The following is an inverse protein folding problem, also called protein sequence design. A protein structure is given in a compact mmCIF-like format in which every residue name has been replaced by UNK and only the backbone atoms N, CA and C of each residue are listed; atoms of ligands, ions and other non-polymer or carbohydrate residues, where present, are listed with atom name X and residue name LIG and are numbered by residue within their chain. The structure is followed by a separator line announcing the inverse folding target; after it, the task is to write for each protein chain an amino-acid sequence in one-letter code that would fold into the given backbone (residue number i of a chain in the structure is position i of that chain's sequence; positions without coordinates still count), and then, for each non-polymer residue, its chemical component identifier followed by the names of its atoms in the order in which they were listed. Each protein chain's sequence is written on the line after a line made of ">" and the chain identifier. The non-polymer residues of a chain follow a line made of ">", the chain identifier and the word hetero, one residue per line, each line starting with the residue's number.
data_IF_813488244681
#
_entry.id   IF_813488244681
#
_cell.length_a   1.000
_cell.length_b   1.000
_cell.length_c   1.000
_cell.angle_alpha   90.00
_cell.angle_beta   90.00
_cell.angle_gamma   90.00
#
_symmetry.space_group_name_H-M   'P 1'
#
loop_
_entity.id
_entity.type
_entity.pdbx_description
1 polymer ?
#
# COMPACT_ATOMS: atom_id res chain seq x y z
N UNK A 1 -23.40 0.11 2.12
CA UNK A 1 -22.82 0.47 0.49
C UNK A 1 -23.43 -0.40 -0.49
N UNK A 2 -23.60 0.09 -1.98
CA UNK A 2 -23.79 -0.56 -3.07
C UNK A 2 -22.96 -0.91 -3.98
N UNK A 3 -22.69 -1.75 -5.34
CA UNK A 3 -22.32 -2.09 -5.80
C UNK A 3 -21.27 -0.65 -6.69
N UNK A 4 -22.34 0.38 -6.87
CA UNK A 4 -21.59 1.94 -7.25
C UNK A 4 -20.91 2.41 -5.93
N UNK A 5 -20.88 1.98 -5.15
CA UNK A 5 -20.28 2.92 -4.08
C UNK A 5 -18.67 2.04 -3.97
N UNK A 6 -18.48 0.99 -4.18
CA UNK A 6 -17.53 -0.27 -4.35
C UNK A 6 -16.91 0.33 -5.49
N UNK A 7 -17.64 0.50 -6.96
CA UNK A 7 -16.63 0.68 -7.78
C UNK A 7 -15.81 2.17 -7.45
N UNK A 8 -16.44 3.18 -7.00
CA UNK A 8 -15.71 4.57 -7.05
C UNK A 8 -15.00 4.22 -5.48
N UNK A 9 -15.14 3.26 -4.46
CA UNK A 9 -13.87 3.05 -3.84
C UNK A 9 -12.47 2.56 -4.21
N UNK A 10 -12.84 1.57 -5.58
CA UNK A 10 -11.68 0.96 -6.06
C UNK A 10 -11.04 2.25 -7.33
N UNK A 11 -11.85 3.22 -7.85
CA UNK A 11 -11.15 3.87 -8.56
C UNK A 11 -10.43 4.67 -8.06
N UNK A 12 -10.51 4.85 -6.76
CA UNK A 12 -9.96 6.18 -5.65
C UNK A 12 -9.02 5.69 -5.43
N UNK A 13 -8.62 4.53 -4.97
CA UNK A 13 -7.71 3.74 -4.56
C UNK A 13 -6.79 3.47 -5.83
N UNK A 14 -7.41 3.61 -6.80
CA UNK A 14 -6.21 3.59 -7.74
C UNK A 14 -5.76 4.49 -8.48
N UNK A 15 -5.83 5.47 -7.71
CA UNK A 15 -4.29 6.47 -7.53
C UNK A 15 -3.84 6.53 -6.46
N UNK A 16 -2.29 6.58 -6.75
CA UNK A 16 -1.40 6.05 -5.86
C UNK A 16 -1.68 6.80 -4.55
N UNK A 17 -1.23 8.23 -4.23
CA UNK A 17 -1.08 8.95 -2.96
C UNK A 17 -2.60 9.30 -2.86
N UNK A 18 -3.85 9.65 -3.73
CA UNK A 18 -4.87 9.74 -3.20
C UNK A 18 -5.68 8.66 -2.27
N UNK A 19 -5.40 7.35 -3.42
CA UNK A 19 -5.71 6.72 -2.34
C UNK A 19 -5.06 6.01 -1.34
N UNK A 20 -3.48 6.08 -1.12
CA UNK A 20 -3.10 6.01 0.47
C UNK A 20 -3.82 7.12 0.86
N UNK A 21 -4.18 7.96 0.94
CA UNK A 21 -4.84 9.45 1.98
C UNK A 21 -5.85 8.26 2.21
N UNK A 22 -6.79 8.23 1.64
CA UNK A 22 -8.19 8.11 1.44
C UNK A 22 -8.40 6.62 2.14
N UNK A 23 -7.47 5.59 2.33
CA UNK A 23 -7.37 4.67 3.05
C UNK A 23 -7.38 4.90 4.53
N UNK A 24 -6.23 6.19 4.87
CA UNK A 24 -5.96 6.45 6.15
C UNK A 24 -7.60 7.50 6.81
N UNK A 25 -8.35 8.10 5.33
CA UNK A 25 -9.64 8.56 5.96
C UNK A 25 -10.42 7.88 6.30
N UNK A 26 -10.49 6.21 5.42
CA UNK A 26 -11.62 5.57 5.85
C UNK A 26 -11.51 4.43 7.08
N UNK A 27 -10.38 4.67 6.85
CA UNK A 27 -9.57 3.12 8.48
C UNK A 27 -10.23 3.90 9.30
N UNK A 28 -9.35 5.36 10.34
CA UNK A 28 -9.61 5.79 11.17
C UNK A 28 -10.92 7.38 11.08
N UNK A 29 -10.96 7.48 10.19
CA UNK A 29 -12.36 8.51 9.98
C UNK A 29 -13.49 7.86 10.58
N UNK A 30 -14.31 8.77 12.00
CA UNK A 30 -15.59 8.45 12.28
C UNK A 30 -16.50 8.61 11.53
N UNK A 31 -16.83 8.91 10.24
CA UNK A 31 -17.53 9.10 9.02
C UNK A 31 -18.28 7.77 8.45
N UNK A 32 -16.91 7.09 8.21
CA UNK A 32 -16.91 5.54 7.18
C UNK A 32 -17.80 4.71 7.34
N UNK A 33 -18.76 3.83 6.41
CA UNK A 33 -18.90 3.01 6.29
C UNK A 33 -18.33 2.15 7.73
N UNK A 34 -18.56 1.05 8.31
CA UNK A 34 -17.70 0.00 8.98
C UNK A 34 -17.46 -1.26 8.03
N UNK A 35 -18.18 -1.51 6.99
CA UNK A 35 -17.09 -2.39 5.83
C UNK A 35 -16.35 -2.04 4.96
N UNK A 36 -16.62 -0.48 5.04
CA UNK A 36 -15.21 0.21 3.97
C UNK A 36 -13.88 0.81 5.31
N UNK A 37 -14.03 0.82 6.13
CA UNK A 37 -13.25 1.08 7.39
C UNK A 37 -12.42 -0.22 7.90
N UNK A 38 -13.04 -1.40 7.76
CA UNK A 38 -12.60 -2.46 8.14
C UNK A 38 -11.37 -2.58 7.03
N UNK A 39 -12.34 -2.93 5.78
CA UNK A 39 -11.54 -2.79 4.62
C UNK A 39 -10.07 -1.95 3.82
N UNK A 40 -10.48 -0.88 4.53
CA UNK A 40 -9.17 -0.11 4.60
C UNK A 40 -8.18 -0.07 5.82
N UNK A 41 -8.55 -0.51 6.85
CA UNK A 41 -7.71 -1.20 7.87
C UNK A 41 -6.48 -2.16 6.63
N UNK A 42 -7.22 -3.03 6.34
CA UNK A 42 -6.93 -4.37 6.09
C UNK A 42 -5.83 -4.09 4.79
N UNK A 43 -6.12 -3.25 4.06
CA UNK A 43 -5.67 -2.85 3.09
C UNK A 43 -4.35 -1.80 3.63
N UNK A 44 -3.97 -1.11 4.67
CA UNK A 44 -3.09 -0.53 4.93
C UNK A 44 -1.77 -1.39 5.44
N UNK A 45 -2.55 -2.66 6.14
CA UNK A 45 -1.87 -4.02 6.47
C UNK A 45 -1.11 -4.15 5.06
N UNK A 46 -1.34 -4.23 4.28
CA UNK A 46 -1.48 -4.92 3.50
C UNK A 46 -0.22 -4.37 2.41
N UNK A 47 0.03 -2.99 2.06
CA UNK A 47 0.74 -1.57 2.18
C UNK A 47 1.77 -2.28 2.90
N UNK A 48 1.46 -1.99 4.24
CA UNK A 48 3.05 -2.31 5.02
C UNK A 48 3.43 -3.52 4.76
N UNK A 49 3.03 -4.69 4.65
CA UNK A 49 3.46 -6.22 4.25
C UNK A 49 4.22 -5.96 3.06
N UNK A 50 3.86 -5.44 2.11
CA UNK A 50 4.35 -5.20 0.34
C UNK A 50 5.70 -4.51 0.32
N UNK A 51 5.45 -3.28 1.69
CA UNK A 51 6.46 -2.14 1.77
C UNK A 51 7.88 -3.01 1.90
N UNK A 52 7.46 -3.57 3.33
CA UNK A 52 8.59 -4.67 3.84
C UNK A 52 8.95 -5.52 3.23
N UNK A 53 8.63 -6.38 2.50
CA UNK A 53 9.00 -7.46 1.57
C UNK A 53 9.68 -7.13 0.06
N UNK A 54 9.11 -5.81 -0.23
CA UNK A 54 10.05 -5.23 -1.47
C UNK A 54 11.20 -4.19 -1.12
N UNK A 55 11.10 -3.47 0.15
CA UNK A 55 12.10 -3.00 0.88
C UNK A 55 13.45 -4.26 1.00
N UNK A 56 13.24 -5.24 1.57
CA UNK A 56 13.94 -6.40 1.96
C UNK A 56 14.37 -7.03 0.47
N UNK A 57 13.77 -6.86 -0.63
CA UNK A 57 14.53 -7.39 -1.62
C UNK A 57 15.23 -6.48 -2.69
N UNK A 58 14.87 -5.06 -2.33
CA UNK A 58 15.75 -4.13 -2.54
C UNK A 58 16.93 -4.15 -2.05
N UNK A 59 17.02 -4.08 -0.61
CA UNK A 59 18.41 -4.14 -0.31
C UNK A 59 19.22 -5.58 -0.54
N UNK A 60 18.77 -6.64 -1.17
CA UNK A 60 19.25 -7.75 -1.08
C UNK A 60 19.70 -7.29 -2.45
N UNK A 61 19.21 -6.82 -3.69
CA UNK A 61 19.40 -6.92 -4.99
C UNK A 61 20.69 -5.63 -4.80
N UNK A 62 20.26 -4.65 -3.90
CA UNK A 62 21.82 -3.38 -3.79
C UNK A 62 22.78 -4.38 -3.40
N UNK A 63 22.53 -5.30 -2.05
CA UNK A 63 23.99 -5.70 -1.90
C UNK A 63 24.78 -6.79 -3.06
N UNK A 64 23.82 -7.08 -3.62
CA UNK A 64 24.25 -7.83 -4.56
C UNK A 64 24.90 -7.53 -5.89
N UNK A 65 24.23 -6.75 -6.34
CA UNK A 65 25.21 -5.35 -7.38
C UNK A 65 26.16 -4.45 -6.72
N UNK A 66 26.31 -4.29 -5.76
CA UNK A 66 27.39 -3.11 -5.13
C UNK A 66 28.75 -4.26 -5.04
N UNK A 67 28.35 -5.90 -4.61
CA UNK A 67 29.40 -6.88 -3.73
C UNK A 67 30.07 -6.95 -5.70
N UNK A 68 29.35 -6.98 -6.51
CA UNK A 68 29.81 -7.94 -7.73
C UNK A 68 30.36 -6.65 -8.37
N UNK A 69 30.47 -5.10 -7.91
CA UNK A 69 31.45 -4.00 -8.60
C UNK A 69 32.39 -3.59 -7.35
N UNK A 70 32.22 -4.56 -6.60
CA UNK A 70 33.11 -3.86 -5.48
C UNK A 70 34.82 -4.42 -5.85
N UNK A 71 35.05 -5.43 -6.76
CA UNK A 71 36.17 -5.91 -7.31
C UNK A 71 36.76 -4.77 -8.58
N UNK A 72 36.02 -4.23 -9.01
CA UNK A 72 35.81 -4.10 -10.61
C UNK A 72 36.24 -2.25 -10.77
N UNK A 73 36.60 -1.81 -9.33
CA UNK A 73 37.13 -0.52 -9.10
C UNK A 73 38.67 -0.48 -8.57
#
# INVERSE_FOLDING_TARGET
>A
MTTGDWFLTILITAIPLIGLIMLFVWAFGGGANENKSSWAKAMLIWVLILGVIAGILAYVVYKAYTHRYSWDM
#
